data_IF_882504945999
#
_entry.id   IF_882504945999
#
_cell.length_a   1.000
_cell.length_b   1.000
_cell.length_c   1.000
_cell.angle_alpha   90.00
_cell.angle_beta   90.00
_cell.angle_gamma   90.00
#
_symmetry.space_group_name_H-M   'P 1'
#
loop_
_entity.id
_entity.type
_entity.pdbx_description
1 polymer ?
#
# COMPACT_ATOMS: atom_id res chain seq x y z
N UNK A 1 -5.98 3.23 -27.17
CA UNK A 1 -5.72 4.62 -25.99
C UNK A 1 -4.68 4.15 -25.16
N UNK A 2 -3.78 4.99 -24.92
CA UNK A 2 -2.76 4.41 -24.17
C UNK A 2 -2.59 4.00 -22.24
N UNK A 3 -2.84 2.72 -22.10
CA UNK A 3 -3.17 1.78 -20.95
C UNK A 3 -1.85 2.00 -19.90
N UNK A 4 -1.01 2.48 -19.83
CA UNK A 4 0.61 2.58 -19.45
C UNK A 4 0.09 3.55 -17.66
N UNK A 5 0.59 3.01 -16.42
CA UNK A 5 0.58 3.44 -15.61
C UNK A 5 2.12 3.73 -15.20
N UNK A 6 2.26 4.96 -14.62
CA UNK A 6 4.19 4.65 -14.13
C UNK A 6 3.70 5.17 -12.58
N UNK A 7 4.36 3.63 -12.10
CA UNK A 7 3.90 3.59 -9.89
C UNK A 7 5.47 3.85 -9.46
N UNK A 8 5.41 4.60 -8.95
CA UNK A 8 6.67 5.00 -7.77
C UNK A 8 6.38 4.52 -6.83
N UNK A 9 7.48 3.62 -6.45
CA UNK A 9 7.61 2.73 -4.59
C UNK A 9 8.72 3.31 -4.14
N UNK A 10 8.08 3.89 -3.18
CA UNK A 10 9.07 4.53 -2.17
C UNK A 10 9.58 3.54 -1.05
N UNK A 11 10.54 2.71 -1.11
CA UNK A 11 11.44 2.02 0.16
C UNK A 11 11.99 2.68 0.81
N UNK A 12 11.41 2.85 1.85
CA UNK A 12 11.87 4.17 2.67
C UNK A 12 12.56 3.76 4.19
N UNK A 13 13.34 4.20 4.67
CA UNK A 13 13.72 4.25 5.97
C UNK A 13 13.82 5.22 6.51
N UNK A 14 12.86 4.86 8.02
CA UNK A 14 12.51 5.92 9.12
C UNK A 14 13.30 5.72 9.81
N UNK A 15 12.91 7.33 11.25
CA UNK A 15 12.96 7.33 12.17
C UNK A 15 12.16 6.58 13.36
N UNK A 16 12.03 5.52 13.83
CA UNK A 16 11.36 5.22 15.04
C UNK A 16 10.79 6.61 15.90
N UNK A 17 9.58 6.64 15.59
CA UNK A 17 8.24 7.93 16.69
C UNK A 17 9.14 9.30 16.03
N UNK A 18 10.05 10.05 14.94
CA UNK A 18 10.83 10.90 14.51
C UNK A 18 9.21 11.78 13.72
N UNK A 19 8.40 11.77 13.35
CA UNK A 19 6.93 12.00 12.73
C UNK A 19 7.47 13.29 11.96
N UNK A 20 8.59 14.08 12.34
CA UNK A 20 8.91 15.42 11.62
C UNK A 20 10.19 14.96 10.88
N UNK A 21 11.10 14.69 11.03
CA UNK A 21 11.91 14.17 10.49
C UNK A 21 11.48 12.97 9.06
N UNK A 22 10.72 12.19 9.57
CA UNK A 22 9.94 11.32 8.16
C UNK A 22 9.42 11.94 7.72
N UNK A 23 8.07 12.93 7.93
CA UNK A 23 7.49 13.89 6.64
C UNK A 23 8.34 14.66 6.05
N UNK A 24 9.53 14.93 6.06
CA UNK A 24 10.43 15.89 5.58
C UNK A 24 11.52 14.88 4.88
N UNK A 25 11.68 13.82 4.82
CA UNK A 25 12.35 13.04 4.19
C UNK A 25 11.19 12.23 3.31
N UNK A 26 10.19 12.07 3.30
CA UNK A 26 9.66 11.35 2.76
C UNK A 26 8.59 12.04 1.57
N UNK A 27 8.80 13.25 1.95
CA UNK A 27 8.52 14.53 0.75
C UNK A 27 9.56 14.87 -0.16
N UNK A 28 10.96 14.23 0.07
CA UNK A 28 11.90 14.63 -0.75
C UNK A 28 11.92 13.01 -1.52
N UNK A 29 11.61 12.05 -1.38
CA UNK A 29 11.14 10.59 -1.92
C UNK A 29 10.25 10.72 -2.80
N UNK A 30 9.23 11.63 -2.38
CA UNK A 30 7.70 11.74 -3.45
C UNK A 30 8.20 12.76 -4.45
N UNK A 31 9.45 13.45 -4.54
CA UNK A 31 10.02 14.13 -5.21
C UNK A 31 10.48 14.32 -6.35
N UNK A 32 11.60 13.27 -5.82
CA UNK A 32 12.42 12.31 -6.74
C UNK A 32 11.68 11.22 -7.64
N UNK A 33 9.96 10.81 -6.96
CA UNK A 33 9.94 9.70 -7.61
C UNK A 33 8.83 10.64 -8.77
N UNK A 34 8.08 11.44 -8.17
CA UNK A 34 7.72 12.25 -9.54
C UNK A 34 8.61 12.92 -10.65
N UNK A 35 10.16 13.35 -10.28
CA UNK A 35 11.06 13.69 -11.17
C UNK A 35 11.38 12.52 -11.99
N UNK A 36 11.27 11.54 -11.60
CA UNK A 36 10.87 9.83 -12.72
C UNK A 36 9.81 9.83 -13.41
N UNK A 37 8.89 10.65 -13.45
CA UNK A 37 7.82 10.68 -14.05
C UNK A 37 6.68 9.91 -13.90
N UNK A 38 6.85 8.80 -12.41
CA UNK A 38 5.46 8.71 -11.60
C UNK A 38 4.25 9.12 -11.82
N UNK A 39 3.23 8.31 -12.16
CA UNK A 39 1.53 8.94 -11.86
C UNK A 39 0.92 8.67 -10.37
N UNK A 40 1.71 7.59 -10.20
CA UNK A 40 0.88 7.14 -8.96
C UNK A 40 2.47 6.95 -7.45
N UNK A 41 2.50 7.30 -7.03
CA UNK A 41 3.69 7.21 -5.50
C UNK A 41 2.91 6.40 -4.65
N UNK A 42 3.71 5.44 -4.00
CA UNK A 42 3.21 4.65 -2.77
C UNK A 42 4.40 4.62 -1.63
N UNK A 43 4.08 5.21 -0.22
CA UNK A 43 4.94 5.03 0.44
C UNK A 43 4.27 4.04 1.10
N UNK A 44 5.77 3.10 2.37
CA UNK A 44 5.07 1.80 3.22
C UNK A 44 4.52 1.91 4.58
N UNK A 45 3.68 1.24 4.72
CA UNK A 45 3.16 1.30 6.18
C UNK A 45 3.68 1.70 7.31
N UNK A 46 3.11 2.64 7.59
CA UNK A 46 3.22 3.74 8.73
C UNK A 46 4.56 4.20 9.00
N UNK A 47 4.68 5.07 7.59
CA UNK A 47 5.85 5.37 7.16
C UNK A 47 6.53 6.59 8.02
N UNK A 48 5.28 7.49 8.95
CA UNK A 48 5.56 8.73 9.75
C UNK A 48 6.09 8.70 11.10
N UNK A 49 5.37 7.51 11.46
CA UNK A 49 5.37 7.16 13.08
C UNK A 49 6.74 6.02 13.26
N UNK A 50 6.96 5.36 12.10
CA UNK A 50 7.54 3.90 12.27
C UNK A 50 6.57 2.59 12.74
N UNK A 51 7.04 1.28 12.74
CA UNK A 51 6.25 0.25 13.00
C UNK A 51 6.68 -0.34 14.11
N UNK A 52 7.70 -0.39 14.87
CA UNK A 52 8.15 -1.11 16.38
C UNK A 52 7.16 -0.93 17.10
N UNK A 53 6.07 -0.99 17.35
CA UNK A 53 5.00 -1.26 18.36
C UNK A 53 5.24 -1.67 19.97
N UNK A 54 6.14 -2.54 19.96
CA UNK A 54 6.83 -2.85 21.10
C UNK A 54 7.83 -1.92 21.69
N UNK A 55 8.25 -1.35 20.80
CA UNK A 55 8.89 0.07 21.20
C UNK A 55 8.13 1.41 21.64
N UNK A 56 7.30 1.66 20.52
CA UNK A 56 6.57 2.91 20.76
C UNK A 56 5.17 2.48 21.71
N UNK A 57 5.02 1.66 22.23
CA UNK A 57 4.33 0.91 23.31
C UNK A 57 2.84 2.04 22.48
N UNK A 58 2.34 2.54 24.35
CA UNK A 58 1.84 3.52 24.15
C UNK A 58 1.32 4.80 23.87
N UNK A 59 2.84 5.48 23.15
CA UNK A 59 3.03 6.35 22.32
C UNK A 59 2.83 6.28 21.19
N UNK A 60 2.26 4.94 20.30
CA UNK A 60 1.65 4.54 18.94
C UNK A 60 -0.03 5.55 19.10
N UNK A 61 -0.55 5.78 19.74
CA UNK A 61 -1.97 6.22 19.81
C UNK A 61 -1.24 7.63 20.30
N UNK A 62 -0.39 7.98 21.08
CA UNK A 62 -0.63 10.22 21.17
C UNK A 62 0.66 10.19 20.14
N UNK A 63 1.09 9.75 19.33
CA UNK A 63 2.36 10.17 18.18
C UNK A 63 1.14 10.31 17.02
N UNK A 64 0.31 8.84 16.62
CA UNK A 64 -0.86 8.90 15.69
C UNK A 64 -1.67 10.28 15.81
N UNK A 65 -2.74 10.23 16.97
CA UNK A 65 -3.51 11.30 17.22
C UNK A 65 -2.67 12.90 17.02
N UNK A 66 -1.92 13.45 17.76
CA UNK A 66 -1.04 14.60 17.67
C UNK A 66 -0.34 15.08 16.13
N UNK A 67 -0.17 13.87 15.42
CA UNK A 67 0.18 14.62 14.31
C UNK A 67 -0.56 13.91 13.06
N UNK A 68 -1.64 13.60 13.01
CA UNK A 68 -2.78 13.25 11.85
C UNK A 68 -2.72 14.42 11.52
N UNK A 69 -3.38 15.87 11.63
CA UNK A 69 -3.82 16.83 10.93
C UNK A 69 -2.09 17.43 10.09
N UNK A 70 -1.05 17.51 10.88
CA UNK A 70 -0.24 17.78 9.78
C UNK A 70 0.81 16.37 9.56
N UNK A 71 0.41 15.22 9.60
CA UNK A 71 0.95 13.99 8.41
C UNK A 71 0.10 14.58 7.16
N UNK A 72 -1.48 14.50 6.98
CA UNK A 72 -2.58 14.83 6.16
C UNK A 72 -2.44 15.78 5.56
N UNK A 73 -1.74 17.31 6.14
CA UNK A 73 -1.51 18.39 5.16
C UNK A 73 -0.44 18.40 4.85
N UNK A 74 0.78 17.71 4.96
CA UNK A 74 2.14 17.26 4.47
C UNK A 74 1.72 16.47 3.47
N UNK A 75 1.52 15.97 3.57
CA UNK A 75 0.76 14.52 2.03
C UNK A 75 0.40 15.10 1.13
N UNK A 76 -0.71 15.76 1.85
CA UNK A 76 -1.73 16.54 0.49
C UNK A 76 -0.74 17.94 0.11
N UNK A 77 0.13 18.34 0.38
CA UNK A 77 0.78 19.47 0.03
C UNK A 77 2.09 18.82 -0.68
N UNK A 78 2.37 17.43 -0.72
CA UNK A 78 3.57 16.94 -1.19
C UNK A 78 2.77 16.27 -2.72
N UNK A 79 1.50 15.90 -2.76
CA UNK A 79 0.53 14.80 -3.70
C UNK A 79 0.45 16.35 -4.85
N UNK A 80 0.27 17.37 -4.68
CA UNK A 80 -0.28 18.50 -5.19
C UNK A 80 1.15 19.19 -5.83
N UNK A 81 2.14 19.51 -4.58
CA UNK A 81 3.44 20.20 -5.65
C UNK A 81 3.91 19.31 -6.68
N UNK A 82 3.80 18.03 -7.03
CA UNK A 82 4.24 16.83 -7.23
C UNK A 82 3.51 15.96 -8.50
N UNK A 83 1.95 16.64 -8.23
CA UNK A 83 0.99 16.64 -9.82
C UNK A 83 1.09 15.19 -9.50
N UNK A 84 1.05 14.27 -8.05
CA UNK A 84 0.90 12.64 -7.95
C UNK A 84 -0.55 11.84 -7.34
N UNK A 85 -0.83 11.04 -7.78
CA UNK A 85 -1.66 10.34 -6.88
C UNK A 85 -0.54 9.58 -5.68
N UNK A 86 -0.64 9.99 -4.62
CA UNK A 86 0.00 9.45 -3.41
C UNK A 86 -0.91 8.52 -2.44
N UNK A 87 -0.34 7.66 -2.29
CA UNK A 87 -1.12 6.64 -1.09
C UNK A 87 0.39 6.77 -0.05
N UNK A 88 -0.04 7.13 0.98
CA UNK A 88 0.56 7.97 2.04
C UNK A 88 -0.16 6.67 3.68
N UNK A 89 0.23 5.47 3.78
CA UNK A 89 -0.32 5.18 5.36
C UNK A 89 0.43 5.22 6.43
N UNK A 90 -0.65 5.38 7.06
CA UNK A 90 -0.67 6.38 8.34
C UNK A 90 -1.75 5.78 9.54
N UNK A 91 -1.67 6.17 10.70
CA UNK A 91 -2.70 6.32 11.51
C UNK A 91 -3.29 6.98 11.82
N UNK A 92 -4.38 6.73 11.65
CA UNK A 92 -5.40 7.78 11.15
C UNK A 92 -6.56 8.26 12.18
N UNK A 93 -6.67 9.12 12.60
CA UNK A 93 -7.81 8.44 13.49
C UNK A 93 -9.11 8.64 13.00
N UNK A 94 -10.03 8.12 13.80
CA UNK A 94 -11.62 8.21 13.86
C UNK A 94 -12.62 9.05 14.64
N UNK A 95 -13.47 8.56 14.39
CA UNK A 95 -14.46 10.10 15.03
C UNK A 95 -14.59 9.79 16.48
N UNK A 96 -14.08 9.03 17.22
CA UNK A 96 -14.20 8.66 18.44
C UNK A 96 -12.70 9.03 18.97
N UNK A 97 -12.50 10.06 19.68
CA UNK A 97 -11.41 10.81 20.18
C UNK A 97 -9.97 9.20 20.84
N UNK A 98 -8.97 9.36 20.64
CA UNK A 98 -8.41 8.11 20.99
C UNK A 98 -8.27 7.01 20.57
N UNK A 99 -9.32 6.74 19.56
CA UNK A 99 -9.12 5.70 18.49
C UNK A 99 -8.47 6.22 17.36
N UNK A 100 -6.92 5.34 16.67
CA UNK A 100 -6.87 4.68 15.64
C UNK A 100 -7.04 3.69 14.61
N UNK A 101 -6.82 3.92 13.82
CA UNK A 101 -6.72 2.85 12.71
C UNK A 101 -5.54 2.68 11.51
N UNK A 102 -5.03 1.48 11.46
CA UNK A 102 -4.05 1.74 11.03
C UNK A 102 -4.24 1.83 8.80
N UNK A 103 -4.14 2.83 8.87
CA UNK A 103 -4.70 3.28 7.16
C UNK A 103 -3.87 3.50 6.08
N UNK A 104 -3.93 3.33 4.90
CA UNK A 104 -3.47 3.89 3.52
C UNK A 104 -4.51 5.13 3.20
N UNK A 105 -3.97 6.35 3.37
CA UNK A 105 -4.75 7.44 2.73
C UNK A 105 -4.60 7.92 1.25
N UNK A 106 -5.90 8.04 0.57
CA UNK A 106 -5.18 8.36 -0.90
C UNK A 106 -5.36 9.99 -1.24
N UNK A 107 -4.62 10.57 -1.88
CA UNK A 107 -4.16 11.92 -2.21
C UNK A 107 -4.44 11.85 -3.53
N UNK A 108 -5.31 12.78 -4.50
CA UNK A 108 -5.60 13.22 -5.48
C UNK A 108 -4.21 14.09 -6.49
N UNK A 109 -3.80 14.19 -7.83
CA UNK A 109 -2.82 14.96 -7.86
C UNK A 109 -3.21 17.01 -7.47
N UNK A 110 -4.20 17.04 -7.10
CA UNK A 110 -4.53 18.30 -6.43
C UNK A 110 -4.47 18.48 -4.87
N UNK A 111 -4.26 17.24 -4.34
CA UNK A 111 -3.72 17.41 -3.03
C UNK A 111 -5.16 16.68 -2.26
N UNK A 112 -6.12 16.83 -2.77
CA UNK A 112 -7.55 16.49 -1.76
C UNK A 112 -7.41 14.88 -1.73
N UNK A 113 -7.83 14.79 -0.47
CA UNK A 113 -7.88 13.15 0.14
C UNK A 113 -9.31 12.60 -0.62
N UNK A 114 -8.82 11.69 -1.27
CA UNK A 114 -10.30 11.39 -2.25
C UNK A 114 -10.83 10.06 -1.39
N UNK A 115 -10.16 9.31 -0.35
CA UNK A 115 -9.92 8.13 0.52
C UNK A 115 -9.04 7.81 1.30
N UNK A 116 -9.87 6.93 1.73
CA UNK A 116 -8.50 5.79 2.71
C UNK A 116 -9.49 4.37 2.78
N UNK A 117 -8.09 3.46 3.22
CA UNK A 117 -8.67 2.14 3.50
C UNK A 117 -7.86 1.82 4.74
N UNK A 118 -8.57 1.04 5.17
CA UNK A 118 -8.55 0.81 6.97
C UNK A 118 -7.87 -0.51 7.09
N UNK A 119 -7.04 -1.05 8.04
CA UNK A 119 -6.01 -1.99 7.54
C UNK A 119 -7.29 -3.27 8.03
N UNK A 120 -8.04 -4.41 7.97
CA UNK A 120 -8.91 -5.34 7.66
C UNK A 120 -8.03 -6.20 9.12
N UNK A 121 -6.77 -6.99 8.76
CA UNK A 121 -6.59 -7.70 9.37
C UNK A 121 -5.07 -7.12 10.34
N UNK A 122 -5.15 -7.48 11.81
CA UNK A 122 -4.35 -6.22 12.62
C UNK A 122 -3.34 -7.66 12.96
N UNK A 123 -2.03 -7.05 12.72
CA UNK A 123 -1.13 -8.22 13.16
C UNK A 123 -0.56 -7.89 14.55
N UNK A 124 -0.36 -8.90 15.46
CA UNK A 124 0.68 -9.47 16.92
C UNK A 124 0.04 -7.86 17.51
N UNK A 125 1.15 -6.86 17.71
CA UNK A 125 1.07 -5.80 18.59
C UNK A 125 -0.33 -5.05 18.35
N UNK A 126 -0.53 -4.65 16.74
CA UNK A 126 -1.45 -3.96 16.39
C UNK A 126 -2.91 -4.04 16.64
N UNK A 127 -3.28 -4.89 17.63
CA UNK A 127 -4.84 -5.12 17.84
C UNK A 127 -4.81 -4.70 19.39
N UNK A 128 -3.89 -4.11 19.94
CA UNK A 128 -3.63 -3.10 21.17
C UNK A 128 -4.28 -1.78 20.48
N UNK A 129 -3.42 -1.51 19.89
CA UNK A 129 -3.29 0.05 19.33
C UNK A 129 -4.35 0.64 18.55
N UNK A 130 -4.84 0.06 17.22
CA UNK A 130 -5.50 0.38 16.37
C UNK A 130 -7.03 -0.53 16.22
N UNK A 131 -7.69 -0.19 15.51
CA UNK A 131 -9.13 -0.54 15.19
C UNK A 131 -9.13 -1.18 14.06
N UNK A 132 -10.00 -2.60 13.86
CA UNK A 132 -10.19 -3.26 12.50
C UNK A 132 -10.71 -2.32 11.35
N UNK A 133 -10.11 -2.40 10.31
CA UNK A 133 -11.04 -1.90 8.96
C UNK A 133 -11.95 -3.00 8.67
N UNK A 134 -13.11 -2.48 8.15
CA UNK A 134 -14.27 -3.60 7.59
C UNK A 134 -14.70 -3.22 6.41
N UNK A 135 -14.22 -2.67 5.33
CA UNK A 135 -14.46 -3.12 4.03
C UNK A 135 -12.93 -2.86 3.32
N UNK A 136 -13.13 -3.47 1.88
CA UNK A 136 -12.32 -3.45 1.02
C UNK A 136 -12.76 -2.57 -0.79
N UNK A 137 -12.43 -0.95 -0.17
CA UNK A 137 -12.88 -0.04 -0.96
C UNK A 137 -12.03 -0.14 -2.32
N UNK A 138 -12.20 0.09 -3.46
CA UNK A 138 -12.06 0.28 -4.69
C UNK A 138 -11.69 1.68 -5.65
N UNK A 139 -10.61 2.77 -5.77
CA UNK A 139 -10.62 4.19 -5.97
C UNK A 139 -10.15 4.37 -7.75
N UNK A 140 -11.54 5.10 -8.10
CA UNK A 140 -10.80 5.59 -9.58
C UNK A 140 -10.04 5.83 -9.37
N UNK A 141 -8.78 6.19 -10.35
CA UNK A 141 -7.79 6.86 -10.76
C UNK A 141 -7.87 8.12 -11.54
N UNK A 142 -8.18 9.00 -11.76
CA UNK A 142 -8.41 9.50 -13.51
C UNK A 142 -7.36 10.36 -13.47
N UNK A 143 -6.43 10.11 -14.63
CA UNK A 143 -5.13 10.68 -15.40
C UNK A 143 -5.50 11.36 -16.43
N UNK A 144 -4.90 12.54 -17.15
CA UNK A 144 -5.43 13.48 -18.25
C UNK A 144 -6.19 12.35 -19.52
N UNK A 145 -5.13 11.48 -19.96
CA UNK A 145 -5.74 10.37 -21.27
C UNK A 145 -6.14 9.41 -21.18
N UNK A 146 -6.35 8.35 -19.30
CA UNK A 146 -6.10 7.77 -18.85
C UNK A 146 -7.06 7.49 -17.53
N UNK A 147 -7.61 5.97 -17.23
CA UNK A 147 -7.99 5.93 -15.94
C UNK A 147 -7.98 4.42 -15.34
N UNK A 148 -7.84 4.40 -14.25
CA UNK A 148 -7.50 2.90 -13.66
C UNK A 148 -8.24 2.84 -12.08
N UNK A 149 -8.67 1.56 -12.15
CA UNK A 149 -9.17 1.39 -10.36
C UNK A 149 -8.48 0.67 -9.66
N UNK A 150 -7.93 0.78 -8.54
CA UNK A 150 -7.12 0.60 -7.48
C UNK A 150 -7.64 -0.06 -6.08
N UNK A 151 -6.95 -0.88 -5.50
CA UNK A 151 -7.51 -1.61 -4.23
C UNK A 151 -6.20 -1.26 -3.65
N UNK A 152 -6.66 -1.42 -1.87
CA UNK A 152 -5.35 -0.93 -1.38
C UNK A 152 -5.64 -2.45 -0.02
N UNK A 153 -4.39 -3.04 0.15
CA UNK A 153 -3.90 -3.99 1.41
C UNK A 153 -3.04 -3.83 2.27
N UNK A 154 -2.71 -3.56 3.48
CA UNK A 154 -1.89 -3.16 3.99
C UNK A 154 -1.45 -4.31 4.82
N UNK A 155 -0.13 -4.82 4.47
CA UNK A 155 0.90 -5.69 4.67
C UNK A 155 0.23 -7.06 5.18
N UNK A 156 -0.08 -7.50 6.55
CA UNK A 156 -0.38 -8.78 6.94
C UNK A 156 -2.00 -9.14 6.24
N UNK A 157 -2.68 -8.24 5.44
CA UNK A 157 -3.99 -8.52 5.02
C UNK A 157 -3.76 -9.70 3.50
N UNK A 158 -1.74 -9.13 2.82
CA UNK A 158 -1.91 -9.39 1.73
C UNK A 158 -1.63 -11.29 1.66
N UNK A 159 -1.94 -12.07 2.88
CA UNK A 159 -1.88 -13.26 3.52
C UNK A 159 -3.15 -13.78 3.84
N UNK A 160 -4.21 -13.08 2.97
CA UNK A 160 -5.63 -13.60 2.94
C UNK A 160 -6.32 -13.39 1.85
N UNK A 161 -6.33 -14.73 0.86
CA UNK A 161 -6.77 -14.59 -0.59
C UNK A 161 -8.42 -13.76 -0.11
N UNK A 162 -8.73 -13.89 0.34
CA UNK A 162 -10.31 -12.82 0.43
C UNK A 162 -10.41 -11.29 0.19
N UNK A 163 -8.90 -11.07 0.85
CA UNK A 163 -8.54 -9.34 0.75
C UNK A 163 -8.31 -8.83 -0.65
N UNK A 164 -7.52 -9.75 -1.48
CA UNK A 164 -7.12 -9.01 -2.57
C UNK A 164 -8.46 -9.70 -3.78
N UNK A 165 -9.02 -10.53 -3.57
CA UNK A 165 -10.11 -11.09 -4.38
C UNK A 165 -11.52 -10.19 -4.11
N UNK A 166 -11.80 -9.79 -3.14
CA UNK A 166 -13.25 -8.31 -2.89
C UNK A 166 -12.59 -7.52 -3.67
N UNK A 167 -11.32 -7.14 -3.45
CA UNK A 167 -11.02 -5.68 -4.29
C UNK A 167 -10.74 -6.13 -6.37
N UNK A 168 -10.52 -7.63 -6.50
CA UNK A 168 -10.31 -8.23 -7.89
C UNK A 168 -12.17 -8.08 -8.19
N UNK A 169 -12.99 -8.22 -7.76
CA UNK A 169 -14.37 -8.48 -8.18
C UNK A 169 -15.08 -7.25 -8.04
N UNK A 170 -14.50 -6.27 -7.17
CA UNK A 170 -15.21 -4.60 -7.33
C UNK A 170 -14.77 -3.99 -8.99
N UNK A 171 -13.29 -4.51 -9.50
CA UNK A 171 -12.84 -4.04 -10.64
C UNK A 171 -11.70 -3.74 -10.81
N UNK A 172 -11.11 -3.88 -9.64
CA UNK A 172 -9.41 -3.36 -9.04
C UNK A 172 -8.51 -3.73 -10.25
N UNK A 173 -7.77 -3.44 -11.13
CA UNK A 173 -6.74 -3.91 -12.21
C UNK A 173 -5.61 -3.54 -11.15
N UNK A 174 -5.03 -2.74 -10.20
CA UNK A 174 -4.13 -3.03 -9.87
C UNK A 174 -4.46 -2.85 -7.86
N UNK A 175 -3.28 -3.51 -7.27
CA UNK A 175 -3.89 -3.59 -5.68
C UNK A 175 -2.20 -3.38 -5.06
N UNK A 176 -2.61 -1.99 -4.30
CA UNK A 176 -0.82 -1.97 -3.71
C UNK A 176 -1.09 -2.82 -2.09
N UNK A 177 0.02 -2.66 -2.24
CA UNK A 177 -0.07 -3.59 -0.52
C UNK A 177 1.88 -2.60 0.33
N UNK A 178 1.53 -1.21 0.69
CA UNK A 178 2.46 -0.64 1.93
C UNK A 178 2.65 -1.97 2.93
N UNK A 179 3.38 -2.14 3.14
CA UNK A 179 4.45 -2.84 4.37
C UNK A 179 5.13 -2.47 5.51
N UNK A 180 5.40 -2.96 6.42
CA UNK A 180 6.20 -3.07 7.24
C UNK A 180 6.96 -4.52 7.78
N UNK A 181 7.42 -4.82 6.62
CA UNK A 181 7.22 -6.66 6.61
C UNK A 181 8.52 -7.03 7.57
N UNK A 182 8.81 -7.81 8.09
CA UNK A 182 10.17 -8.35 8.85
C UNK A 182 11.08 -8.84 7.94
N UNK A 183 12.31 -9.35 8.10
CA UNK A 183 12.83 -10.47 7.47
C UNK A 183 12.64 -12.04 7.68
N UNK A 184 12.46 -12.04 8.68
CA UNK A 184 12.00 -13.74 8.87
C UNK A 184 11.11 -14.05 7.96
N UNK A 185 10.16 -13.60 7.62
CA UNK A 185 9.17 -13.75 6.46
C UNK A 185 9.40 -13.46 4.91
N UNK A 186 10.05 -13.31 4.82
CA UNK A 186 10.56 -12.88 3.51
C UNK A 186 10.10 -13.66 2.65
N UNK A 187 10.18 -14.69 2.45
CA UNK A 187 9.45 -15.73 1.74
C UNK A 187 8.15 -15.81 1.56
N UNK A 188 7.31 -15.47 2.75
CA UNK A 188 5.82 -15.23 2.85
C UNK A 188 5.25 -13.53 1.87
N UNK A 189 6.23 -12.89 1.80
CA UNK A 189 6.09 -11.64 1.18
C UNK A 189 6.86 -12.11 -0.37
N UNK A 190 6.94 -13.37 -0.62
CA UNK A 190 7.59 -13.42 -2.65
C UNK A 190 6.36 -13.99 -2.78
N UNK A 191 5.65 -15.15 -1.67
CA UNK A 191 4.60 -15.87 -2.01
C UNK A 191 3.54 -15.39 -2.07
N UNK A 192 3.21 -14.45 -1.39
CA UNK A 192 1.89 -13.84 -1.33
C UNK A 192 1.45 -13.06 -2.28
N UNK A 193 2.51 -11.85 -2.72
CA UNK A 193 2.35 -10.96 -3.53
C UNK A 193 2.14 -11.47 -4.74
N UNK A 194 2.71 -12.71 -5.38
CA UNK A 194 3.01 -13.31 -6.59
C UNK A 194 1.55 -14.21 -6.68
N UNK A 195 1.04 -14.45 -5.65
CA UNK A 195 -0.34 -15.79 -5.59
C UNK A 195 -1.08 -14.55 -5.41
N UNK A 196 -1.12 -13.18 -4.93
CA UNK A 196 -2.53 -12.34 -5.34
C UNK A 196 -2.44 -12.02 -6.68
N UNK A 197 -1.59 -11.52 -7.15
CA UNK A 197 -1.53 -11.23 -8.30
C UNK A 197 -2.23 -11.99 -9.45
N UNK A 198 -1.49 -12.99 -8.91
CA UNK A 198 -1.75 -14.68 -9.81
C UNK A 198 -3.51 -15.16 -10.30
N UNK A 199 -3.88 -14.97 -8.79
CA UNK A 199 -4.87 -15.57 -8.71
C UNK A 199 -6.52 -14.51 -9.12
N UNK A 200 -6.01 -13.21 -9.37
CA UNK A 200 -7.11 -12.29 -9.27
C UNK A 200 -6.89 -11.58 -10.79
N UNK A 201 -5.35 -12.14 -11.11
CA UNK A 201 -5.44 -11.20 -12.41
C UNK A 201 -5.00 -10.15 -12.82
N UNK A 202 -4.69 -9.67 -11.68
CA UNK A 202 -3.86 -7.80 -11.79
C UNK A 202 -2.91 -7.42 -11.11
N UNK A 203 -2.66 -6.45 -11.21
CA UNK A 203 -1.09 -6.13 -10.94
C UNK A 203 -1.21 -5.68 -9.15
N UNK A 204 -0.11 -6.39 -8.32
CA UNK A 204 -0.03 -6.27 -7.35
C UNK A 204 1.58 -5.56 -7.50
N UNK A 205 1.60 -4.29 -6.43
CA UNK A 205 2.47 -3.44 -5.94
C UNK A 205 2.47 -3.21 -4.49
N UNK A 206 3.81 -4.50 -4.12
CA UNK A 206 3.94 -4.27 -2.81
C UNK A 206 5.36 -3.34 -2.55
N UNK A 207 5.03 -2.25 -1.36
CA UNK A 207 6.36 -1.20 -0.91
C UNK A 207 6.63 -1.71 0.52
N UNK A 208 7.50 -1.89 0.71
CA UNK A 208 7.96 -2.38 1.94
C UNK A 208 8.91 -1.32 2.43
N UNK A 209 9.27 -1.15 4.12
CA UNK A 209 9.90 -0.02 4.51
C UNK A 209 11.09 -1.05 4.11
N UNK A 210 12.43 -0.34 4.37
CA UNK A 210 13.73 -0.37 4.76
C UNK A 210 14.24 0.10 6.09
N UNK A 211 15.30 -0.69 6.93
CA UNK A 211 16.11 -0.49 7.72
C UNK A 211 15.93 -1.13 9.43
N UNK A 212 15.83 -0.54 10.07
CA UNK A 212 16.38 -0.91 11.61
C UNK A 212 15.00 -0.13 12.46
N UNK A 213 14.13 -0.60 13.30
CA UNK A 213 13.66 0.04 14.52
C UNK A 213 14.03 -0.98 15.62
N UNK A 214 15.16 -0.74 16.45
CA UNK A 214 15.27 -1.45 17.70
C UNK A 214 15.44 -2.85 16.73
N UNK A 215 15.22 -3.72 17.28
CA UNK A 215 15.44 -5.38 16.99
C UNK A 215 14.47 -5.47 15.92
N UNK A 216 13.46 -4.94 15.14
CA UNK A 216 13.13 -5.43 13.82
C UNK A 216 13.85 -5.09 12.94
N UNK A 217 13.97 -5.51 12.11
CA UNK A 217 14.97 -5.48 10.76
C UNK A 217 13.44 -5.83 9.94
N UNK A 218 13.62 -4.62 9.11
CA UNK A 218 12.82 -4.07 7.40
C UNK A 218 13.55 -4.72 6.49
N UNK A 219 13.45 -5.28 5.62
CA UNK A 219 14.34 -5.59 4.45
C UNK A 219 14.08 -5.20 3.26
N UNK A 220 12.73 -4.49 2.72
CA UNK A 220 12.52 -3.50 1.49
C UNK A 220 12.22 -4.65 0.21
N UNK A 221 12.77 -4.90 -0.45
CA UNK A 221 12.18 -5.90 -1.46
C UNK A 221 11.09 -5.28 -1.88
N UNK A 222 10.60 -4.35 -2.73
CA UNK A 222 9.19 -3.48 -2.74
C UNK A 222 9.51 -4.26 -4.19
N UNK A 223 7.90 -4.64 -4.82
CA UNK A 223 8.28 -5.10 -5.42
C UNK A 223 6.93 -4.70 -6.57
N UNK A 224 6.97 -5.20 -8.16
CA UNK A 224 5.86 -5.45 -8.84
C UNK A 224 5.67 -6.58 -9.19
N UNK A 225 4.02 -7.40 -9.47
CA UNK A 225 4.34 -8.17 -9.66
C UNK A 225 2.66 -8.18 -10.88
N UNK A 226 2.94 -8.97 -11.99
CA UNK A 226 2.39 -9.00 -12.86
C UNK A 226 0.90 -9.78 -12.84
N UNK A 227 -0.21 -9.60 -13.88
CA UNK A 227 -1.52 -10.61 -14.18
C UNK A 227 -0.99 -12.39 -13.78
N UNK A 228 -0.04 -12.44 -14.03
CA UNK A 228 0.53 -13.91 -14.18
C UNK A 228 2.06 -14.31 -13.22
N UNK A 229 1.53 -13.35 -11.87
CA UNK A 229 2.44 -13.74 -10.49
C UNK A 229 3.90 -13.13 -11.01
N UNK A 230 4.41 -13.05 -11.94
CA UNK A 230 5.74 -12.97 -12.13
C UNK A 230 6.42 -11.23 -11.56
N UNK A 231 7.64 -11.49 -11.06
CA UNK A 231 8.48 -10.53 -10.75
C UNK A 231 8.46 -9.79 -11.79
N UNK A 232 8.00 -8.09 -12.51
CA UNK A 232 8.44 -6.97 -13.34
C UNK A 232 9.69 -6.50 -12.67
N UNK A 233 9.62 -5.62 -11.62
CA UNK A 233 10.35 -5.30 -10.97
C UNK A 233 10.74 -5.21 -9.42
N UNK A 234 11.94 -5.68 -8.68
CA UNK A 234 12.14 -5.49 -7.37
C UNK A 234 13.11 -4.48 -7.09
N UNK A 235 13.06 -4.09 -5.85
CA UNK A 235 14.24 -3.29 -5.21
C UNK A 235 14.97 -3.90 -4.46
N UNK A 236 15.92 -3.79 -4.45
CA UNK A 236 17.83 -4.23 -3.37
C UNK A 236 16.79 -4.14 -1.90
N UNK A 237 17.67 -5.40 -1.25
CA UNK A 237 17.16 -5.39 0.30
C UNK A 237 17.97 -4.64 1.34
N UNK A 238 19.18 -3.71 0.70
CA UNK A 238 20.26 -3.57 0.91
C UNK A 238 20.28 -2.37 1.66
N UNK A 239 19.62 -1.39 0.88
CA UNK A 239 19.02 0.09 0.85
C UNK A 239 18.03 0.77 0.99
N UNK A 240 17.80 1.86 1.17
CA UNK A 240 16.46 2.69 0.89
C UNK A 240 16.48 3.11 -0.84
N UNK A 241 15.42 2.98 -1.30
CA UNK A 241 15.42 3.14 -2.88
C UNK A 241 13.95 3.62 -3.41
N UNK A 242 14.11 4.61 -4.39
CA UNK A 242 12.87 4.93 -5.01
C UNK A 242 13.13 4.56 -6.48
N UNK A 243 12.01 4.05 -6.92
CA UNK A 243 12.11 3.47 -8.29
C UNK A 243 10.52 3.69 -9.17
N UNK A 244 10.67 4.34 -10.12
CA UNK A 244 9.66 4.01 -11.06
C UNK A 244 9.52 3.15 -11.99
N UNK A 245 8.49 2.12 -12.48
CA UNK A 245 8.12 1.67 -13.31
C UNK A 245 6.83 1.39 -14.12
N UNK A 246 7.10 1.67 -15.51
CA UNK A 246 5.90 1.15 -16.43
C UNK A 246 5.11 0.07 -16.22
N UNK A 247 3.62 -0.32 -15.97
CA UNK A 247 2.96 -1.05 -16.89
C UNK A 247 1.94 -1.26 -17.42
N UNK A 248 1.46 -1.64 -17.86
CA UNK A 248 0.41 -2.06 -18.82
C UNK A 248 -0.88 -2.76 -18.52
N UNK A 249 -1.88 -1.82 -18.50
CA UNK A 249 -2.71 -2.20 -17.88
C UNK A 249 -3.96 -3.09 -19.14
N UNK A 250 -3.45 -3.06 -20.21
CA UNK A 250 -3.74 -3.87 -21.26
C UNK A 250 -3.36 -5.99 -20.87
N UNK A 251 -2.56 -5.98 -19.98
CA UNK A 251 -1.88 -7.28 -19.64
C UNK A 251 -3.06 -7.87 -18.65
N UNK A 252 -3.87 -6.70 -17.96
CA UNK A 252 -4.57 -7.23 -16.94
C UNK A 252 -6.47 -7.89 -18.21
N UNK A 253 -6.75 -6.88 -19.19
CA UNK A 253 -7.49 -7.51 -20.03
C UNK A 253 -6.97 -8.59 -20.28
N UNK A 254 -5.63 -8.57 -20.90
CA UNK A 254 -5.50 -9.83 -21.89
C UNK A 254 -5.58 -11.29 -21.16
N UNK A 255 -4.72 -11.28 -19.68
CA UNK A 255 -4.29 -12.05 -19.14
C UNK A 255 -6.15 -12.89 -18.24
N UNK A 256 -7.11 -11.66 -18.22
CA UNK A 256 -8.39 -12.13 -17.79
C UNK A 256 -9.00 -12.92 -19.07
N UNK A 257 -9.10 -12.95 -20.11
CA UNK A 257 -9.39 -13.04 -21.33
C UNK A 257 -8.62 -14.87 -21.40
N UNK A 258 -7.19 -15.02 -21.72
CA UNK A 258 -6.59 -15.99 -21.63
C UNK A 258 -6.47 -17.00 -20.58
N UNK A 259 -7.02 -16.56 -19.30
CA UNK A 259 -7.09 -17.23 -17.79
C UNK A 259 -8.40 -16.95 -17.42
N UNK A 260 -9.54 -17.09 -17.51
CA UNK A 260 -11.00 -16.71 -17.18
C UNK A 260 -11.11 -16.83 -15.62
N UNK A 261 -10.06 -17.10 -14.54
CA UNK A 261 -10.40 -17.51 -13.13
C UNK A 261 -11.52 -17.17 -12.74
N UNK A 262 -11.52 -15.73 -12.69
CA UNK A 262 -12.39 -14.52 -12.38
C UNK A 262 -14.11 -14.87 -12.36
N UNK A 263 -14.08 -15.17 -13.81
CA UNK A 263 -15.21 -15.81 -14.60
C UNK A 263 -15.68 -17.45 -14.01
N UNK A 264 -14.85 -18.22 -14.24
CA UNK A 264 -15.32 -19.18 -14.04
C UNK A 264 -15.24 -20.22 -12.68
N UNK A 265 -15.31 -19.05 -11.42
CA UNK A 265 -15.74 -19.25 -9.87
C UNK A 265 -16.98 -19.59 -10.16
N UNK A 266 -16.79 -20.44 -8.89
CA UNK A 266 -18.41 -21.00 -8.39
C UNK A 266 -18.83 -20.60 -7.12
N UNK A 267 -19.19 -19.44 -6.69
CA UNK A 267 -19.48 -18.65 -5.30
C UNK A 267 -20.58 -19.88 -5.02
N UNK A 268 -21.53 -20.14 -5.40
CA UNK A 268 -22.38 -21.05 -4.57
C UNK A 268 -22.00 -22.32 -3.92
N UNK A 269 -20.96 -22.62 -4.20
CA UNK A 269 -20.19 -23.83 -3.20
C UNK A 269 -19.16 -23.06 -2.37
N UNK A 270 -18.88 -22.28 -2.34
CA UNK A 270 -17.82 -21.65 -1.41
C UNK A 270 -18.36 -21.38 -0.06
N UNK A 271 -19.64 -21.41 0.42
CA UNK A 271 -20.23 -21.27 1.52
C UNK A 271 -19.41 -21.44 2.86
N UNK A 272 -18.48 -22.06 3.01
CA UNK A 272 -17.61 -22.66 3.77
C UNK A 272 -16.82 -21.16 4.18
N UNK A 273 -16.40 -20.57 3.02
CA UNK A 273 -15.44 -18.93 3.22
C UNK A 273 -16.30 -18.01 3.96
N UNK A 274 -17.44 -17.59 4.54
CA UNK A 274 -18.27 -17.22 4.87
C UNK A 274 -18.68 -17.86 6.56
N UNK A 275 -17.96 -18.75 7.13
CA UNK A 275 -18.10 -19.11 8.50
C UNK A 275 -17.21 -18.45 9.53
#
# INVERSE_FOLDING_TARGET
>A
MDKKIRIGMVQFEGNLGDVHSNIVHARELIGSAAAQGADIVCLPELFATGYNLSLLAEKTVSLGCAHYEYIVAEMAAAAKDNRVYLIAPAGRKTEMEGILTNSALLFDQNGALTGYFDKSHLWALERLYYKEGNAYPVFDIRLQDRSTRIGIMICYDAGFPESCRSLALQGAEIVFCPAAWRIQDVDMWDLNLSQRALENLLFVVGVNRFGHEGDLELFGKSKICNPRGRVLRELPMDRESVDVFEIDLMDVERFRTEIPYLRDRKPHIYGELLK
#
